data_IF_022464010616
#
_entry.id   IF_022464010616
#
_cell.length_a   1.000
_cell.length_b   1.000
_cell.length_c   1.000
_cell.angle_alpha   90.00
_cell.angle_beta   90.00
_cell.angle_gamma   90.00
#
_symmetry.space_group_name_H-M   'P 1'
#
loop_
_entity.id
_entity.type
_entity.pdbx_description
1 polymer ?
#
# COMPACT_ATOMS: atom_id res chain seq x y z
N UNK A 1 7.08 13.72 -0.85
CA UNK A 1 5.57 13.23 -1.05
C UNK A 1 5.06 12.64 -0.79
N UNK A 2 3.48 12.64 -0.59
CA UNK A 2 2.39 11.99 0.10
C UNK A 2 1.66 11.06 -1.06
N UNK A 3 2.21 10.16 -0.82
CA UNK A 3 2.22 8.66 -1.89
C UNK A 3 0.75 7.52 -0.69
N UNK A 4 -0.30 6.95 -1.55
CA UNK A 4 -1.08 5.87 -1.45
C UNK A 4 0.08 4.52 -1.34
N UNK A 5 0.17 3.70 -0.90
CA UNK A 5 0.75 2.70 -0.44
C UNK A 5 0.37 1.02 -1.05
N UNK A 6 0.35 0.83 -1.86
CA UNK A 6 -0.24 -0.76 -2.18
C UNK A 6 0.56 -1.53 -1.06
N UNK A 7 -0.45 -2.62 -0.28
CA UNK A 7 0.00 -4.00 0.29
C UNK A 7 0.74 -4.53 -0.09
N UNK A 8 1.24 -4.88 -1.54
CA UNK A 8 2.01 -5.53 -1.98
C UNK A 8 3.50 -5.11 -1.97
N UNK A 9 3.57 -3.49 -1.57
CA UNK A 9 4.66 -3.12 -1.46
C UNK A 9 5.29 -2.88 0.35
N UNK A 10 4.31 -3.65 0.65
CA UNK A 10 4.92 -3.28 2.69
C UNK A 10 5.06 -5.08 3.06
N UNK A 11 4.06 -5.94 2.14
CA UNK A 11 4.48 -7.20 2.11
C UNK A 11 5.99 -7.63 1.58
N UNK A 12 6.31 -6.58 0.26
CA UNK A 12 7.96 -6.76 -0.20
C UNK A 12 9.07 -6.74 0.91
N UNK A 13 8.17 -4.97 1.73
CA UNK A 13 9.07 -4.47 2.35
C UNK A 13 9.42 -5.94 3.79
N UNK A 14 8.46 -6.53 3.98
CA UNK A 14 8.29 -7.90 5.13
C UNK A 14 9.20 -8.80 4.92
N UNK A 15 8.89 -8.79 3.54
CA UNK A 15 10.12 -10.20 3.48
C UNK A 15 10.95 -10.66 3.05
N UNK A 16 12.00 -9.00 2.93
CA UNK A 16 13.82 -8.78 2.80
C UNK A 16 13.52 -7.72 2.80
N UNK A 17 14.84 -7.69 2.88
CA UNK A 17 15.64 -5.94 3.12
C UNK A 17 15.82 -5.72 1.81
N UNK A 18 14.81 -5.34 1.09
CA UNK A 18 14.14 -4.55 -0.56
C UNK A 18 14.20 -3.29 -0.42
N UNK A 19 14.45 -2.69 -1.45
CA UNK A 19 14.07 -1.39 -1.67
C UNK A 19 12.93 -0.22 -1.24
N UNK A 20 11.89 -1.52 -1.63
CA UNK A 20 10.63 -1.24 -0.66
C UNK A 20 10.79 -0.94 0.75
N UNK A 21 11.63 -1.94 1.82
CA UNK A 21 11.58 -1.47 3.06
C UNK A 21 12.47 -0.12 3.15
N UNK A 22 13.43 -0.39 2.46
CA UNK A 22 14.42 1.42 2.08
C UNK A 22 13.53 2.67 2.17
N UNK A 23 12.77 2.58 0.98
CA UNK A 23 11.79 3.55 0.86
C UNK A 23 10.79 4.20 1.97
N UNK A 24 10.08 2.82 2.76
CA UNK A 24 9.63 3.04 3.00
C UNK A 24 10.09 3.93 5.04
N UNK A 25 11.49 3.39 5.18
CA UNK A 25 11.98 4.14 6.28
C UNK A 25 12.90 5.11 5.99
N UNK A 26 12.99 5.87 5.00
CA UNK A 26 14.18 6.51 4.72
C UNK A 26 13.53 8.19 5.11
N UNK A 27 12.24 8.51 5.24
CA UNK A 27 11.48 9.35 5.97
C UNK A 27 11.62 10.79 4.64
N UNK A 28 11.78 10.38 3.43
CA UNK A 28 11.87 11.21 2.24
C UNK A 28 10.31 11.62 1.96
N UNK A 29 9.41 10.56 2.03
CA UNK A 29 8.08 10.54 1.54
C UNK A 29 7.32 10.02 2.61
N UNK A 30 5.80 10.52 3.04
CA UNK A 30 4.86 10.48 3.84
C UNK A 30 3.94 9.14 3.21
N UNK A 31 3.23 8.22 3.65
CA UNK A 31 2.58 7.32 3.05
C UNK A 31 1.18 7.06 3.97
N UNK A 32 0.00 6.61 3.22
CA UNK A 32 -1.20 6.55 3.24
C UNK A 32 -1.70 5.15 3.24
N UNK A 33 -2.16 4.47 3.45
CA UNK A 33 -2.39 2.74 3.75
C UNK A 33 -3.86 3.03 4.10
N UNK A 34 -4.89 2.04 3.31
CA UNK A 34 -6.28 1.69 3.16
C UNK A 34 -6.01 0.71 4.99
N UNK A 35 -6.83 0.61 5.65
CA UNK A 35 -6.76 -0.12 6.58
C UNK A 35 -6.95 -1.30 6.38
N UNK A 36 -8.11 -1.91 5.56
CA UNK A 36 -8.46 -2.98 4.72
C UNK A 36 -6.85 -3.89 4.49
N UNK A 37 -5.77 -3.18 4.21
CA UNK A 37 -4.75 -3.88 3.87
C UNK A 37 -4.11 -4.40 5.58
N UNK A 38 -4.13 -3.99 6.31
CA UNK A 38 -4.05 -4.70 7.70
C UNK A 38 -4.09 -6.08 7.66
N UNK A 39 -5.58 -6.26 7.23
CA UNK A 39 -6.69 -7.45 7.84
C UNK A 39 -6.17 -8.56 6.50
N UNK A 40 -5.24 -8.09 5.26
CA UNK A 40 -5.04 -9.36 4.01
C UNK A 40 -3.46 -9.31 4.88
N UNK A 41 -2.72 -8.27 5.17
CA UNK A 41 -1.31 -8.60 5.88
C UNK A 41 -1.08 -9.89 6.53
N UNK A 42 -2.45 -9.40 7.91
CA UNK A 42 -2.36 -10.32 8.86
C UNK A 42 -3.22 -11.46 8.16
N UNK A 43 -3.71 -11.72 7.10
CA UNK A 43 -4.31 -13.17 6.52
C UNK A 43 -2.87 -13.88 5.83
N UNK A 44 -2.15 -12.92 5.44
CA UNK A 44 -0.96 -13.69 4.92
C UNK A 44 0.04 -13.65 5.82
N UNK A 45 0.38 -13.39 7.12
CA UNK A 45 1.48 -13.25 8.06
C UNK A 45 2.19 -15.25 8.18
N UNK A 46 1.43 -16.38 7.81
CA UNK A 46 2.29 -17.39 7.87
C UNK A 46 2.81 -17.56 6.44
N UNK A 47 2.57 -17.01 5.74
CA UNK A 47 3.38 -16.66 4.36
C UNK A 47 4.75 -16.27 4.33
N UNK A 48 4.02 -15.10 4.79
CA UNK A 48 5.45 -13.83 4.57
C UNK A 48 5.94 -14.46 6.06
N UNK A 49 5.69 -14.72 7.02
CA UNK A 49 7.02 -15.53 8.34
C UNK A 49 7.86 -16.85 7.03
N UNK A 50 6.93 -17.47 6.71
CA UNK A 50 7.52 -18.93 5.95
C UNK A 50 8.60 -17.91 4.85
N UNK A 51 8.10 -16.91 4.11
CA UNK A 51 9.08 -16.87 2.98
C UNK A 51 10.28 -15.85 3.36
N UNK A 52 10.25 -15.04 4.01
CA UNK A 52 11.34 -14.28 5.04
C UNK A 52 12.34 -14.71 6.23
N UNK A 53 11.66 -16.21 6.40
CA UNK A 53 12.20 -16.75 7.43
C UNK A 53 12.40 -15.81 8.96
N UNK A 54 11.25 -15.51 9.25
CA UNK A 54 10.95 -14.69 10.49
C UNK A 54 9.97 -15.54 11.36
N UNK A 55 10.12 -15.32 12.77
CA UNK A 55 8.77 -15.91 13.49
C UNK A 55 7.74 -14.72 13.33
N UNK A 56 6.65 -15.25 14.07
CA UNK A 56 5.93 -14.46 14.31
C UNK A 56 6.07 -12.67 15.23
N UNK A 57 6.85 -13.28 16.32
CA UNK A 57 7.24 -11.90 16.74
C UNK A 57 7.95 -11.08 16.44
N UNK A 58 9.04 -11.33 15.83
CA UNK A 58 9.83 -11.05 14.68
C UNK A 58 8.83 -10.17 13.76
N UNK A 59 8.44 -10.87 13.17
CA UNK A 59 7.19 -10.43 12.15
C UNK A 59 6.22 -9.26 12.62
N UNK A 60 5.40 -9.36 13.89
CA UNK A 60 4.85 -8.23 14.47
C UNK A 60 5.70 -7.02 14.39
N UNK A 61 6.99 -7.15 15.04
CA UNK A 61 7.31 -5.58 16.00
C UNK A 61 8.05 -4.81 14.23
N UNK A 62 8.77 -6.54 12.67
CA UNK A 62 8.93 -5.15 12.15
C UNK A 62 7.62 -4.73 11.04
N UNK A 63 6.44 -5.20 10.88
CA UNK A 63 5.17 -5.06 10.44
C UNK A 63 5.04 -3.52 11.13
N UNK A 64 4.91 -3.18 12.70
CA UNK A 64 4.89 -2.51 14.07
C UNK A 64 5.67 -0.99 13.18
N UNK A 65 7.37 -1.40 13.06
CA UNK A 65 8.70 -0.50 12.98
C UNK A 65 7.70 0.30 11.49
N UNK A 66 7.69 -0.87 10.29
CA UNK A 66 7.01 -0.30 9.13
C UNK A 66 6.07 0.86 8.91
N UNK A 67 4.94 0.56 9.69
CA UNK A 67 3.97 1.42 10.22
C UNK A 67 3.44 2.78 10.98
N UNK A 68 5.20 3.10 11.39
CA UNK A 68 5.53 3.97 12.44
C UNK A 68 5.88 5.13 10.89
N UNK A 69 6.16 4.68 9.58
CA UNK A 69 6.17 5.72 9.06
C UNK A 69 4.80 5.69 8.00
N UNK A 70 3.80 5.31 8.38
CA UNK A 70 2.58 4.94 7.43
C UNK A 70 1.33 5.08 8.30
N UNK A 71 0.67 6.26 7.71
CA UNK A 71 -0.75 7.03 8.01
C UNK A 71 -1.53 5.34 7.19
N UNK A 72 -2.44 5.20 8.80
CA UNK A 72 -3.62 4.57 8.13
C UNK A 72 -4.48 5.08 7.99
N UNK A 73 -5.57 4.75 6.95
CA UNK A 73 -6.45 5.54 6.48
C UNK A 73 -7.90 4.57 6.83
N UNK A 74 -8.96 5.10 7.59
CA UNK A 74 -10.01 3.79 7.79
C UNK A 74 -10.96 4.43 6.62
N UNK A 75 -11.77 3.32 6.21
CA UNK A 75 -12.65 3.07 5.23
C UNK A 75 -13.43 4.35 5.00
N UNK A 76 -14.16 4.89 6.11
CA UNK A 76 -15.09 6.34 6.31
C UNK A 76 -14.56 7.00 5.60
N UNK A 77 -13.44 7.41 5.68
CA UNK A 77 -12.62 8.71 4.76
C UNK A 77 -12.45 8.62 3.62
N UNK A 78 -12.49 7.59 3.24
CA UNK A 78 -12.47 7.49 1.26
C UNK A 78 -13.36 6.85 0.79
N UNK A 79 -14.59 6.49 1.86
CA UNK A 79 -15.54 5.18 1.44
C UNK A 79 -17.00 6.19 -0.09
N UNK A 80 -16.93 7.72 0.10
CA UNK A 80 -17.37 8.50 -0.80
C UNK A 80 -16.52 8.35 -2.24
N UNK A 81 -15.53 7.59 -2.65
CA UNK A 81 -14.58 7.49 -3.71
C UNK A 81 -14.92 6.09 -4.10
N UNK A 82 -15.19 5.12 -3.51
CA UNK A 82 -14.96 3.78 -4.02
C UNK A 82 -15.82 3.56 -5.11
N UNK A 83 -17.39 4.02 -5.60
CA UNK A 83 -18.12 3.75 -6.54
C UNK A 83 -17.40 4.79 -7.75
N UNK A 84 -16.49 5.73 -7.68
CA UNK A 84 -15.88 6.09 -8.64
C UNK A 84 -14.48 5.62 -9.44
N UNK A 85 -13.87 5.05 -7.76
CA UNK A 85 -12.76 4.23 -8.24
C UNK A 85 -13.21 2.44 -8.65
N UNK A 86 -14.01 2.32 -8.11
CA UNK A 86 -14.63 1.01 -9.13
C UNK A 86 -14.80 1.19 -10.34
N UNK A 87 -15.60 2.19 -10.84
CA UNK A 87 -15.63 2.40 -12.51
C UNK A 87 -14.51 3.12 -13.19
N UNK A 88 -13.34 3.46 -12.75
CA UNK A 88 -12.24 3.57 -13.16
C UNK A 88 -11.21 2.62 -13.46
N UNK A 89 -11.47 1.63 -12.46
CA UNK A 89 -10.63 0.44 -12.65
C UNK A 89 -11.37 -0.56 -13.56
N UNK A 90 -12.40 -0.16 -14.38
CA UNK A 90 -13.40 -1.48 -15.01
C UNK A 90 -13.86 -2.76 -14.54
N UNK A 91 -14.14 -2.29 -12.89
CA UNK A 91 -14.16 -3.40 -11.96
C UNK A 91 -13.24 -4.67 -12.14
N UNK A 92 -11.59 -4.43 -12.51
CA UNK A 92 -10.91 -5.73 -12.71
C UNK A 92 -10.17 -6.22 -11.41
N UNK A 93 -9.87 -5.49 -10.85
CA UNK A 93 -9.40 -5.63 -9.56
C UNK A 93 -10.08 -5.11 -8.21
N UNK A 94 -11.27 -6.01 -7.56
CA UNK A 94 -12.04 -5.06 -6.46
C UNK A 94 -10.54 -4.59 -5.80
N UNK A 95 -9.92 -5.58 -5.28
CA UNK A 95 -9.08 -5.07 -4.17
C UNK A 95 -8.08 -3.85 -4.30
N UNK A 96 -7.86 -3.58 -5.60
CA UNK A 96 -7.27 -1.88 -5.79
C UNK A 96 -8.15 -1.25 -5.70
N UNK A 97 -9.75 -1.09 -5.46
CA UNK A 97 -10.74 -0.24 -5.38
C UNK A 97 -10.51 0.89 -4.31
N UNK A 98 -9.92 0.21 -2.74
CA UNK A 98 -9.56 0.72 -1.93
C UNK A 98 -8.43 2.29 -2.22
N UNK A 99 -7.15 1.26 -2.77
CA UNK A 99 -6.13 2.76 -2.97
C UNK A 99 -6.19 3.18 -3.48
N UNK A 100 -7.38 3.33 -4.79
CA UNK A 100 -7.63 4.28 -5.77
C UNK A 100 -8.34 5.43 -4.99
N UNK A 101 -9.55 4.91 -4.51
CA UNK A 101 -10.44 5.43 -3.34
C UNK A 101 -9.41 6.62 -2.44
N UNK A 102 -9.07 6.36 -2.12
CA UNK A 102 -7.82 6.62 -0.61
C UNK A 102 -7.42 7.65 -1.90
N UNK A 103 -6.86 7.49 -2.75
CA UNK A 103 -5.76 8.44 -3.23
C UNK A 103 -6.80 9.90 -4.53
N UNK A 104 -7.90 9.48 -4.48
CA UNK A 104 -9.01 10.42 -4.73
C UNK A 104 -9.81 11.05 -3.66
N UNK A 105 -9.23 10.34 -2.71
CA UNK A 105 -10.13 11.56 -1.25
C UNK A 105 -9.58 12.18 -0.76
N UNK A 106 -8.16 12.39 -0.15
CA UNK A 106 -6.99 13.24 -0.49
C UNK A 106 -5.91 14.07 -1.01
N UNK A 107 -5.47 14.91 -0.54
CA UNK A 107 -4.59 15.14 -0.95
C UNK A 107 -3.19 14.43 -1.27
N UNK A 108 -2.55 13.62 -2.20
CA UNK A 108 -1.89 13.24 -2.19
C UNK A 108 -1.34 13.20 -3.25
N UNK A 109 -0.25 12.71 -4.25
CA UNK A 109 0.77 12.99 -5.56
C UNK A 109 0.12 11.78 -6.11
N UNK A 110 -0.13 10.47 -5.51
CA UNK A 110 -0.31 9.17 -6.33
C UNK A 110 -0.47 8.51 -5.58
N UNK A 111 -0.31 7.24 -6.20
CA UNK A 111 -0.60 5.62 -5.78
C UNK A 111 1.39 5.08 -5.90
N UNK A 112 1.73 3.95 -4.93
CA UNK A 112 3.00 3.39 -5.04
C UNK A 112 2.57 2.25 -5.31
N UNK A 113 2.86 1.58 -6.90
CA UNK A 113 2.83 0.26 -6.84
C UNK A 113 3.63 0.01 -7.93
N UNK A 114 3.22 -1.36 -8.36
CA UNK A 114 4.32 -1.40 -9.53
C UNK A 114 3.06 -2.82 -10.38
N UNK A 115 2.03 -2.84 -10.07
CA UNK A 115 0.88 -3.60 -10.23
C UNK A 115 0.59 -2.65 -11.98
N UNK A 116 0.10 -3.53 -12.56
CA UNK A 116 -0.35 -2.57 -13.67
C UNK A 116 -1.65 -2.44 -13.83
N UNK A 117 -2.21 -3.08 -13.49
CA UNK A 117 -3.66 -2.95 -12.99
C UNK A 117 -4.48 -1.40 -12.95
N UNK A 118 -3.36 -0.98 -12.06
CA UNK A 118 -3.29 0.96 -11.76
C UNK A 118 -3.32 1.54 -13.10
N UNK A 119 -3.01 0.90 -14.25
CA UNK A 119 -2.61 2.07 -15.03
C UNK A 119 -3.58 2.22 -15.99
N UNK A 120 -4.68 1.53 -16.07
CA UNK A 120 -5.86 1.72 -16.61
C UNK A 120 -6.28 2.86 -16.91
N UNK A 121 -6.52 3.34 -15.27
CA UNK A 121 -6.76 4.93 -15.12
C UNK A 121 -5.98 5.84 -14.93
N UNK A 122 -6.30 6.95 -15.63
CA UNK A 122 -5.31 8.71 -15.44
C UNK A 122 -5.81 9.47 -14.53
N UNK A 123 -6.62 9.35 -13.51
CA UNK A 123 -7.04 10.45 -12.76
C UNK A 123 -5.75 10.64 -11.59
N UNK A 124 -5.17 9.33 -11.27
CA UNK A 124 -4.33 9.49 -9.97
C UNK A 124 -2.86 8.91 -10.92
N UNK A 125 -2.04 9.57 -10.44
CA UNK A 125 -0.22 9.49 -11.20
C UNK A 125 0.19 8.03 -10.49
N UNK A 126 0.97 6.75 -10.90
CA UNK A 126 1.33 5.78 -10.47
C UNK A 126 2.75 5.52 -10.35
N UNK A 127 3.60 5.92 -9.09
CA UNK A 127 4.67 5.75 -9.25
C UNK A 127 4.93 4.16 -8.49
N UNK A 128 6.25 3.85 -9.79
CA UNK A 128 6.04 2.56 -9.91
C UNK A 128 8.05 2.55 -8.32
N UNK A 129 8.60 0.98 -7.83
CA UNK A 129 9.59 1.85 -7.07
C UNK A 129 10.74 2.26 -7.55
N UNK A 130 10.88 1.91 -8.95
CA UNK A 130 12.34 2.92 -9.63
C UNK A 130 12.28 4.44 -9.17
N UNK A 131 10.69 4.61 -9.44
CA UNK A 131 10.52 6.43 -9.40
C UNK A 131 10.71 6.80 -8.27
N UNK A 132 10.77 6.04 -6.79
CA UNK A 132 11.11 6.53 -5.88
C UNK A 132 12.70 6.26 -4.90
N UNK A 133 13.94 5.47 -5.92
CA UNK A 133 15.06 5.06 -5.07
C UNK A 133 15.73 6.57 -5.36
#
# INVERSE_FOLDING_TARGET
MKLVVDSNRLIAALIKDSSSRAIITNHKHSFLLPEFSLEEINKYKSYICGKAKLDSATFDTLLSSLLLNIEVIAREQYASKLQIAKELLTERDLKDVPFLALALSKETDGIWSDDKDFLIQNKVKIFKTEDLI
#
